data_IF_408498111960
#
_entry.id   IF_408498111960
#
_cell.length_a   1.000
_cell.length_b   1.000
_cell.length_c   1.000
_cell.angle_alpha   90.00
_cell.angle_beta   90.00
_cell.angle_gamma   90.00
#
_symmetry.space_group_name_H-M   'P 1'
#
loop_
_entity.id
_entity.type
_entity.pdbx_description
1 polymer ?
#
# COMPACT_ATOMS: atom_id res chain seq x y z
N UNK A 1 -13.21 -1.36 7.63
CA UNK A 1 -12.66 -2.93 7.67
C UNK A 1 -13.38 -4.22 8.42
N UNK A 2 -13.73 -4.82 7.40
CA UNK A 2 -14.50 -6.09 7.48
C UNK A 2 -13.97 -6.93 8.34
N UNK A 3 -12.84 -7.36 8.14
CA UNK A 3 -12.31 -8.96 8.44
C UNK A 3 -10.75 -8.89 8.54
N UNK A 4 -10.05 -9.22 9.59
CA UNK A 4 -8.59 -9.77 9.37
C UNK A 4 -8.48 -11.23 8.96
N UNK A 5 -8.09 -11.32 8.07
CA UNK A 5 -7.49 -12.54 7.41
C UNK A 5 -5.82 -12.91 7.27
N UNK A 6 -5.80 -13.75 8.48
CA UNK A 6 -4.46 -13.99 9.01
C UNK A 6 -4.34 -15.04 7.91
N UNK A 7 -4.84 -15.60 7.21
CA UNK A 7 -4.37 -17.19 6.35
C UNK A 7 -2.88 -16.94 5.88
N UNK A 8 -2.09 -16.36 5.85
CA UNK A 8 -0.77 -16.23 5.23
C UNK A 8 -0.19 -15.81 6.76
N UNK A 9 0.62 -16.23 6.81
CA UNK A 9 1.73 -16.10 7.46
C UNK A 9 2.62 -15.04 7.51
N UNK A 10 2.91 -14.81 6.35
CA UNK A 10 3.91 -13.49 6.11
C UNK A 10 3.15 -12.56 5.67
N UNK A 11 1.63 -12.27 5.73
CA UNK A 11 0.85 -10.88 5.43
C UNK A 11 -0.42 -11.32 5.80
N UNK A 12 -0.55 -9.90 6.69
CA UNK A 12 -1.94 -9.79 6.84
C UNK A 12 -2.87 -9.14 5.94
N UNK A 13 -4.27 -9.91 5.36
CA UNK A 13 -4.94 -9.05 4.54
C UNK A 13 -6.34 -8.55 5.54
N UNK A 14 -6.39 -7.45 5.75
CA UNK A 14 -7.62 -6.74 6.33
C UNK A 14 -8.79 -5.96 5.29
N UNK A 15 -9.83 -6.60 4.64
CA UNK A 15 -10.50 -6.79 3.76
C UNK A 15 -11.79 -5.39 3.70
N UNK A 16 -11.84 -4.84 2.82
CA UNK A 16 -13.00 -4.04 2.91
C UNK A 16 -14.29 -4.84 2.75
N UNK A 17 -15.72 -4.02 3.65
CA UNK A 17 -16.79 -4.31 3.12
C UNK A 17 -17.43 -5.11 1.97
N UNK A 18 -17.17 -4.63 0.81
CA UNK A 18 -17.50 -4.49 -0.76
C UNK A 18 -16.45 -5.62 -1.63
N UNK A 19 -16.65 -5.56 -2.89
CA UNK A 19 -15.92 -5.41 -3.98
C UNK A 19 -14.78 -4.72 -3.56
N UNK A 20 -13.33 -4.77 -3.94
CA UNK A 20 -12.43 -3.55 -3.98
C UNK A 20 -11.60 -3.70 -4.88
N UNK A 21 -11.16 -2.89 -5.60
CA UNK A 21 -10.89 -3.10 -6.78
C UNK A 21 -9.45 -2.57 -6.25
N UNK A 22 -8.76 -1.66 -5.41
CA UNK A 22 -7.66 -1.21 -5.15
C UNK A 22 -7.31 -1.73 -3.90
N UNK A 23 -6.03 -2.34 -3.91
CA UNK A 23 -5.06 -2.39 -2.26
C UNK A 23 -3.91 -1.96 -2.28
N UNK A 24 -4.02 -1.48 -0.80
CA UNK A 24 -2.70 -0.25 -0.29
C UNK A 24 -1.73 -1.67 0.43
N UNK A 25 -0.70 -1.76 -0.06
CA UNK A 25 0.04 -2.70 0.33
C UNK A 25 1.20 -1.95 1.37
N UNK A 26 1.79 -2.20 2.44
CA UNK A 26 2.28 -1.99 3.45
C UNK A 26 3.49 -2.54 4.51
N UNK A 27 3.75 -1.97 5.26
CA UNK A 27 4.29 -3.39 6.75
C UNK A 27 5.01 -1.87 7.44
N UNK A 28 4.76 -2.58 8.79
CA UNK A 28 5.73 -2.08 10.27
C UNK A 28 4.42 -0.54 10.04
N UNK A 29 4.56 0.17 11.02
CA UNK A 29 4.37 1.02 11.32
C UNK A 29 3.68 2.04 10.95
N UNK A 30 3.78 1.73 9.21
CA UNK A 30 3.06 2.90 7.98
C UNK A 30 1.44 1.82 7.84
N UNK A 31 1.30 0.81 8.79
CA UNK A 31 0.17 -0.19 8.15
C UNK A 31 -1.06 0.92 9.19
N UNK A 32 -1.00 1.64 10.28
CA UNK A 32 -1.90 2.65 10.97
C UNK A 32 -2.36 3.94 10.04
N UNK A 33 -1.26 3.96 9.24
CA UNK A 33 -1.91 4.97 8.42
C UNK A 33 -2.27 4.55 7.47
N UNK A 34 -2.12 3.36 6.69
CA UNK A 34 -3.33 2.61 5.91
C UNK A 34 -4.49 2.23 6.21
N UNK A 35 -4.18 1.64 7.01
CA UNK A 35 -5.90 1.33 7.75
C UNK A 35 -6.81 2.58 7.45
N UNK A 36 -5.96 3.83 7.89
CA UNK A 36 -6.91 5.22 8.18
C UNK A 36 -7.48 5.37 6.77
N UNK A 37 -6.42 5.69 5.87
CA UNK A 37 -6.97 6.05 4.47
C UNK A 37 -7.85 4.79 4.23
N UNK A 38 -7.66 3.98 4.27
CA UNK A 38 -9.06 2.69 3.32
C UNK A 38 -9.82 3.15 4.20
N UNK A 39 -10.32 3.27 5.41
CA UNK A 39 -11.72 4.10 5.93
C UNK A 39 -11.83 5.25 5.41
N UNK A 40 -11.23 6.39 5.30
CA UNK A 40 -11.28 7.30 4.43
C UNK A 40 -11.89 7.18 3.18
N UNK A 41 -11.02 6.43 2.35
CA UNK A 41 -11.49 5.85 0.97
C UNK A 41 -13.05 5.09 1.48
N UNK A 42 -13.28 4.64 2.01
CA UNK A 42 -14.19 3.77 2.06
C UNK A 42 -15.62 4.88 2.77
N UNK A 43 -15.75 6.18 2.93
CA UNK A 43 -16.33 6.97 3.34
C UNK A 43 -16.90 7.38 1.83
N UNK A 44 -15.79 7.83 1.49
CA UNK A 44 -16.40 7.92 -0.67
C UNK A 44 -16.26 6.88 -1.53
N UNK A 45 -16.94 6.19 -0.89
CA UNK A 45 -17.83 4.81 -1.49
C UNK A 45 -16.50 3.90 -2.68
N UNK A 46 -15.56 4.34 -2.16
CA UNK A 46 -13.54 3.25 -2.85
C UNK A 46 -13.64 2.18 -1.39
N UNK A 47 -14.05 1.31 -2.07
CA UNK A 47 -13.45 0.07 -1.32
C UNK A 47 -11.86 -0.07 -1.40
N UNK A 48 -10.86 -0.27 -0.04
CA UNK A 48 -9.61 -0.59 -0.53
C UNK A 48 -9.05 -2.05 0.31
N UNK A 49 -8.46 -2.29 0.16
CA UNK A 49 -7.95 -4.09 0.71
C UNK A 49 -6.45 -3.33 1.22
N UNK A 50 -6.15 -3.36 2.76
CA UNK A 50 -5.15 -3.35 2.74
C UNK A 50 -3.93 -4.95 3.62
N UNK A 51 -2.94 -4.76 2.59
CA UNK A 51 -1.97 -5.73 2.83
C UNK A 51 -1.07 -5.28 3.87
N UNK A 52 -0.92 -5.66 4.92
CA UNK A 52 0.60 -5.25 6.06
C UNK A 52 1.18 -6.33 5.92
N UNK A 53 2.33 -6.40 5.62
CA UNK A 53 3.32 -7.30 5.36
C UNK A 53 4.12 -7.88 6.31
N UNK A 54 4.19 -9.15 6.88
CA UNK A 54 4.98 -9.34 8.67
C UNK A 54 6.20 -9.47 7.67
N UNK A 55 6.48 -10.38 6.59
CA UNK A 55 8.03 -10.46 6.10
C UNK A 55 8.33 -9.57 4.84
N UNK A 56 8.90 -9.12 4.59
CA UNK A 56 9.38 -7.90 3.58
C UNK A 56 10.67 -8.58 2.73
N UNK A 57 11.23 -9.63 3.34
CA UNK A 57 12.47 -9.79 2.96
C UNK A 57 13.16 -11.23 2.85
N UNK A 58 12.81 -12.53 2.03
CA UNK A 58 12.22 -12.29 0.50
C UNK A 58 10.61 -11.71 0.86
N UNK A 59 10.22 -10.86 -0.29
CA UNK A 59 8.42 -10.56 -0.36
C UNK A 59 8.18 -12.57 -0.24
N UNK A 60 6.61 -12.18 0.61
CA UNK A 60 6.01 -13.62 0.92
C UNK A 60 5.25 -13.97 -0.66
N UNK A 61 5.74 -15.12 -0.90
CA UNK A 61 4.79 -16.39 -1.98
C UNK A 61 3.43 -15.92 -1.80
N UNK A 62 3.11 -15.84 -2.96
CA UNK A 62 1.60 -15.45 -3.46
C UNK A 62 1.49 -14.66 -3.26
N UNK A 63 2.10 -13.38 -2.66
CA UNK A 63 1.99 -11.93 -2.95
C UNK A 63 1.31 -11.71 -4.20
N UNK A 64 2.42 -11.65 -4.93
CA UNK A 64 1.87 -11.29 -6.15
C UNK A 64 0.73 -11.70 -6.87
N UNK A 65 0.41 -12.82 -6.75
CA UNK A 65 -1.06 -13.71 -7.14
C UNK A 65 -2.33 -12.89 -6.61
N UNK A 66 -2.11 -12.48 -5.03
CA UNK A 66 -3.14 -12.08 -4.18
C UNK A 66 -3.47 -10.55 -4.99
N UNK A 67 -2.22 -10.05 -5.20
CA UNK A 67 -2.57 -8.58 -5.80
C UNK A 67 -2.75 -8.34 -6.79
N UNK A 68 -2.40 -9.82 -7.63
CA UNK A 68 -2.76 -9.52 -9.16
C UNK A 68 -3.86 -9.12 -9.96
N UNK A 69 -5.52 -9.49 -8.81
CA UNK A 69 -6.75 -9.26 -9.20
C UNK A 69 -7.20 -7.74 -8.99
N UNK A 70 -6.39 -7.08 -8.22
CA UNK A 70 -6.69 -5.61 -8.60
C UNK A 70 -6.66 -4.75 -9.06
N UNK A 71 -7.07 -3.31 -9.82
CA UNK A 71 -6.82 -2.52 -10.88
C UNK A 71 -5.95 -1.62 -10.67
N UNK A 72 -5.62 -1.00 -9.03
CA UNK A 72 -4.94 -0.38 -8.44
C UNK A 72 -4.27 -1.03 -7.62
N UNK A 73 -2.83 -0.58 -7.54
CA UNK A 73 -2.28 -0.96 -6.31
C UNK A 73 -1.21 -0.01 -6.05
N UNK A 74 -1.34 0.47 -4.93
CA UNK A 74 -0.78 1.81 -3.85
C UNK A 74 0.04 0.89 -3.01
N UNK A 75 1.52 1.28 -2.53
CA UNK A 75 2.57 0.66 -1.97
C UNK A 75 2.91 2.04 -0.86
N UNK A 76 3.20 2.02 0.19
CA UNK A 76 3.48 3.09 1.44
C UNK A 76 4.19 2.52 1.74
N UNK A 77 5.57 3.12 1.81
CA UNK A 77 6.33 2.64 2.85
C UNK A 77 7.36 3.74 3.68
N UNK A 78 7.65 3.75 4.65
CA UNK A 78 8.89 5.07 5.66
C UNK A 78 10.12 4.43 4.58
N UNK A 79 10.46 3.41 4.54
CA UNK A 79 11.97 3.61 3.84
C UNK A 79 12.17 4.19 2.70
N UNK A 80 13.12 4.34 2.23
CA UNK A 80 13.71 5.23 0.91
C UNK A 80 13.26 4.33 -0.34
N UNK A 81 13.10 5.13 -1.21
CA UNK A 81 12.65 4.88 -2.56
C UNK A 81 13.24 3.82 -3.10
N UNK A 82 14.84 4.14 -3.57
CA UNK A 82 15.93 3.12 -4.07
C UNK A 82 16.10 2.22 -3.39
N UNK A 83 16.03 1.13 -3.63
CA UNK A 83 16.00 -0.32 -3.16
C UNK A 83 15.40 -0.57 -2.31
N UNK A 84 13.73 -0.02 -2.21
CA UNK A 84 13.06 -0.28 -1.10
C UNK A 84 12.19 -1.53 -1.63
N UNK A 85 11.24 -1.52 -0.52
CA UNK A 85 10.48 -3.01 -1.03
C UNK A 85 10.03 -3.01 -1.69
N UNK A 86 8.62 -1.59 -1.52
CA UNK A 86 8.12 -0.87 -2.64
C UNK A 86 8.48 -1.21 -4.57
N UNK A 87 10.06 -0.63 -4.60
CA UNK A 87 10.32 -1.24 -5.97
C UNK A 87 10.33 -2.37 -6.38
N UNK A 88 10.56 -3.52 -5.48
CA UNK A 88 11.00 -5.17 -5.16
C UNK A 88 9.79 -5.27 -5.67
N UNK A 89 8.69 -5.22 -5.23
CA UNK A 89 7.20 -5.85 -5.41
C UNK A 89 6.70 -5.26 -6.98
N UNK A 90 7.28 -4.00 -7.60
CA UNK A 90 7.17 -3.27 -8.53
C UNK A 90 7.72 -4.10 -9.86
N UNK A 91 8.72 -4.53 -9.41
CA UNK A 91 9.37 -5.53 -10.39
C UNK A 91 8.85 -7.17 -10.78
N UNK A 92 8.88 -7.74 -9.15
CA UNK A 92 7.80 -8.76 -9.04
C UNK A 92 6.77 -8.90 -9.92
N UNK A 93 5.86 -8.05 -10.24
CA UNK A 93 4.43 -7.46 -10.73
C UNK A 93 4.70 -8.09 -12.16
N UNK A 94 5.63 -6.73 -12.02
CA UNK A 94 5.54 -6.52 -13.98
C UNK A 94 6.48 -8.32 -14.60
N UNK A 95 7.27 -8.61 -13.95
CA UNK A 95 7.86 -10.52 -14.35
C UNK A 95 6.41 -11.35 -14.24
N UNK A 96 5.67 -11.19 -13.71
CA UNK A 96 4.29 -12.17 -14.15
C UNK A 96 3.30 -11.37 -14.55
N UNK A 97 3.43 -10.08 -15.47
CA UNK A 97 2.63 -9.57 -16.35
C UNK A 97 1.45 -9.02 -15.84
N UNK A 98 1.13 -8.29 -14.47
CA UNK A 98 0.02 -8.09 -13.92
C UNK A 98 -0.07 -6.43 -14.49
N UNK A 99 -0.69 -6.24 -14.65
CA UNK A 99 -1.57 -4.86 -15.55
C UNK A 99 -2.21 -3.54 -14.57
N UNK A 100 -2.01 -4.06 -13.16
CA UNK A 100 -2.80 -3.33 -12.31
C UNK A 100 -1.97 -1.87 -12.62
N UNK A 101 -2.75 -0.96 -12.12
CA UNK A 101 -2.05 0.31 -11.88
C UNK A 101 -0.87 0.17 -10.77
N UNK A 102 0.01 0.55 -11.11
CA UNK A 102 0.99 0.88 -9.45
C UNK A 102 1.85 1.37 -8.74
N UNK A 103 1.48 2.51 -8.12
CA UNK A 103 2.00 4.01 -7.45
C UNK A 103 2.89 3.25 -6.39
N UNK A 104 4.03 3.86 -5.44
CA UNK A 104 5.05 3.41 -5.06
C UNK A 104 5.33 4.95 -3.83
N UNK A 105 5.01 4.98 -2.99
CA UNK A 105 5.08 5.82 -1.97
C UNK A 105 6.01 5.95 -0.86
N UNK A 106 7.18 7.03 -0.97
CA UNK A 106 8.19 6.19 -0.03
C UNK A 106 8.99 7.84 0.28
N UNK A 107 10.06 7.83 1.05
CA UNK A 107 10.73 8.70 1.47
C UNK A 107 11.70 8.77 0.12
N UNK A 108 11.92 9.92 -0.70
CA UNK A 108 12.55 9.97 -1.53
C UNK A 108 14.15 9.65 -0.94
N UNK A 109 15.45 9.49 -1.55
CA UNK A 109 16.37 9.21 -1.83
C UNK A 109 17.06 9.92 -0.40
N UNK A 110 17.05 11.24 -0.92
CA UNK A 110 17.82 12.32 -0.28
C UNK A 110 16.59 13.46 0.83
N UNK A 111 15.59 13.09 1.07
CA UNK A 111 14.62 13.67 1.46
C UNK A 111 15.06 13.71 3.43
N UNK A 112 15.81 12.88 4.21
CA UNK A 112 16.20 12.84 5.51
C UNK A 112 16.29 14.26 6.10
N UNK A 113 15.49 14.83 6.89
CA UNK A 113 15.93 15.50 7.76
C UNK A 113 15.65 15.74 8.85
N UNK A 114 15.93 16.33 10.03
CA UNK A 114 15.40 16.37 11.40
C UNK A 114 14.06 16.53 11.33
N UNK A 115 13.36 16.15 10.96
CA UNK A 115 11.65 16.27 11.49
C UNK A 115 11.09 14.91 11.78
N UNK A 116 9.63 15.46 12.95
CA UNK A 116 9.39 14.02 13.34
C UNK A 116 8.72 13.32 12.41
N UNK A 117 7.87 11.89 12.82
CA UNK A 117 7.72 11.07 12.07
C UNK A 117 6.31 11.44 11.11
N UNK A 118 5.53 11.92 12.27
CA UNK A 118 4.46 12.76 12.02
C UNK A 118 4.54 13.77 10.28
N UNK A 119 5.53 14.82 10.79
CA UNK A 119 5.80 15.81 9.66
C UNK A 119 6.44 15.09 8.39
N UNK A 120 7.27 13.90 8.85
CA UNK A 120 7.72 13.34 7.19
C UNK A 120 6.33 12.55 6.45
N UNK A 121 5.73 12.18 7.25
CA UNK A 121 4.49 11.60 6.76
C UNK A 121 3.32 12.97 5.60
N UNK A 122 3.50 13.37 6.40
CA UNK A 122 2.61 14.46 5.90
C UNK A 122 3.30 15.03 4.40
N UNK A 123 4.83 15.46 4.98
CA UNK A 123 5.76 16.02 3.76
C UNK A 123 5.60 14.85 2.65
N UNK A 124 5.68 13.90 2.40
CA UNK A 124 5.82 12.83 1.49
C UNK A 124 4.51 11.97 1.52
N UNK A 125 3.47 12.37 2.02
CA UNK A 125 2.41 11.57 1.22
C UNK A 125 1.98 10.39 1.90
N UNK A 126 2.32 10.09 3.12
CA UNK A 126 2.29 8.76 3.80
C UNK A 126 1.53 8.82 5.04
N UNK A 127 0.79 10.20 4.88
CA UNK A 127 -0.40 10.37 5.76
C UNK A 127 -1.87 9.62 5.43
N UNK A 128 -2.46 9.38 6.57
CA UNK A 128 -3.69 8.80 6.12
C UNK A 128 -4.82 9.76 4.65
N UNK A 129 -4.83 10.82 5.36
CA UNK A 129 -5.63 11.92 3.81
C UNK A 129 -4.82 11.54 3.07
N UNK A 130 -3.71 12.12 2.73
CA UNK A 130 -2.90 11.60 1.40
C UNK A 130 -3.02 10.48 0.80
N UNK A 131 -2.90 9.27 1.60
CA UNK A 131 -2.60 7.94 1.26
C UNK A 131 -4.31 7.67 0.46
N UNK A 132 -5.17 8.41 0.90
CA UNK A 132 -6.55 8.11 0.60
C UNK A 132 -6.75 8.84 -1.05
N UNK A 133 -6.43 9.99 -0.24
CA UNK A 133 -6.14 10.99 -2.14
C UNK A 133 -5.56 10.15 -3.04
N UNK A 134 -4.36 9.38 -3.39
CA UNK A 134 -3.54 9.06 -3.79
C UNK A 134 -4.31 7.53 -4.52
N UNK A 135 -5.05 7.10 -3.99
CA UNK A 135 -5.42 5.89 -4.01
C UNK A 135 -7.43 6.55 -5.12
N UNK A 136 -7.94 7.14 -4.68
CA UNK A 136 -9.21 7.93 -5.19
C UNK A 136 -8.34 8.04 -6.87
N UNK A 137 -7.81 9.07 -6.79
CA UNK A 137 -7.14 9.84 -7.87
C UNK A 137 -6.43 8.81 -8.94
N UNK A 138 -5.80 7.45 -8.30
CA UNK A 138 -5.36 6.46 -9.41
C UNK A 138 -6.57 5.65 -9.68
N UNK A 139 -7.67 5.47 -8.99
CA UNK A 139 -8.53 4.37 -9.44
C UNK A 139 -9.49 5.59 -10.64
N UNK A 140 -9.14 7.10 -10.87
CA UNK A 140 -9.85 7.74 -11.92
C UNK A 140 -9.15 7.59 -13.06
N UNK A 141 -7.45 7.32 -13.39
CA UNK A 141 -6.49 7.03 -14.17
C UNK A 141 -6.82 5.97 -14.80
N UNK A 142 -7.38 5.45 -16.01
CA UNK A 142 -7.30 4.31 -16.96
C UNK A 142 -6.30 4.41 -17.48
#
# INVERSE_FOLDING_TARGET
>A
MAALDCSGLEYDVFRAEGPADAALVTYGAQAKEALAAAKLAAQQGVCVDVYKLTVIHPLPQGLCDALGGYRSILFAEEGVRGGGIGEHLAAALLERGCNASYRHIAVPNNGLTHASVDELRARFGLDAASLAAAIMKQGDVK
#
